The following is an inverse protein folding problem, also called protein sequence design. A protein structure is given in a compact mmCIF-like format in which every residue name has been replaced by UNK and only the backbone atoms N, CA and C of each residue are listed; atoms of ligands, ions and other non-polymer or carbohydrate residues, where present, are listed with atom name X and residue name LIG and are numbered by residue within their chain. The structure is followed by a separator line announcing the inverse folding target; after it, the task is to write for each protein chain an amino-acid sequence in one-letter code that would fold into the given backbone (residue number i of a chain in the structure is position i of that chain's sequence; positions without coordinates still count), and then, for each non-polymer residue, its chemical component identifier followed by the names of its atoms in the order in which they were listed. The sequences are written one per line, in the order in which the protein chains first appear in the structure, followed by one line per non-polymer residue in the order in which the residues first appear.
data_IF_911151847864
#
_entry.id   IF_911151847864
#
_cell.length_a   1.000
_cell.length_b   1.000
_cell.length_c   1.000
_cell.angle_alpha   90.00
_cell.angle_beta   90.00
_cell.angle_gamma   90.00
#
_symmetry.space_group_name_H-M   'P 1'
#
loop_
_entity.id
_entity.type
_entity.pdbx_description
1 polymer ?
#
# COMPACT_ATOMS: atom_id res chain seq x y z
N UNK A 1 12.31 -39.80 -26.06
CA UNK A 1 12.04 -38.05 -25.88
C UNK A 1 13.31 -37.19 -25.46
N UNK A 2 13.73 -36.82 -26.54
CA UNK A 2 15.48 -35.70 -26.82
C UNK A 2 14.78 -34.70 -25.39
N UNK A 3 16.34 -34.78 -24.70
CA UNK A 3 16.63 -33.28 -23.62
C UNK A 3 16.14 -32.45 -24.12
N UNK A 4 16.85 -32.32 -24.96
CA UNK A 4 16.67 -30.88 -26.06
C UNK A 4 15.30 -30.64 -26.25
N UNK A 5 14.28 -31.38 -26.76
CA UNK A 5 13.25 -31.45 -26.45
C UNK A 5 12.45 -30.74 -25.83
N UNK A 6 12.43 -31.73 -24.49
CA UNK A 6 11.98 -31.26 -23.08
C UNK A 6 12.47 -30.12 -22.58
N UNK A 7 13.44 -29.61 -22.76
CA UNK A 7 13.85 -28.01 -22.45
C UNK A 7 13.38 -27.08 -23.28
N UNK A 8 12.68 -27.34 -24.67
CA UNK A 8 12.11 -26.22 -25.15
C UNK A 8 10.79 -26.37 -25.05
N UNK A 9 10.43 -27.06 -24.43
CA UNK A 9 8.97 -27.27 -23.92
C UNK A 9 9.00 -26.63 -22.68
N UNK A 10 9.57 -26.91 -22.11
CA UNK A 10 9.96 -25.81 -20.84
C UNK A 10 10.04 -24.83 -21.03
N UNK A 11 10.97 -24.34 -22.16
CA UNK A 11 10.95 -22.86 -22.60
C UNK A 11 9.83 -21.79 -22.49
N UNK A 12 9.08 -22.65 -23.46
CA UNK A 12 7.87 -22.24 -24.24
C UNK A 12 7.38 -22.22 -23.16
N UNK A 13 6.65 -22.95 -22.02
CA UNK A 13 5.88 -22.91 -20.94
C UNK A 13 6.05 -21.77 -20.42
N UNK A 14 7.42 -21.50 -19.79
CA UNK A 14 7.83 -20.67 -18.82
C UNK A 14 7.52 -18.65 -19.96
N UNK A 15 7.89 -18.94 -21.41
CA UNK A 15 7.16 -17.74 -22.06
C UNK A 15 5.64 -17.73 -22.20
N UNK A 16 5.09 -19.14 -22.04
CA UNK A 16 3.23 -18.31 -21.91
C UNK A 16 3.07 -18.11 -20.95
N UNK A 17 3.56 -18.70 -19.69
CA UNK A 17 3.58 -17.79 -18.31
C UNK A 17 3.91 -17.02 -18.25
N UNK A 18 4.37 -16.18 -18.77
CA UNK A 18 4.92 -14.52 -18.59
C UNK A 18 3.71 -13.71 -18.99
N UNK A 19 3.28 -14.35 -20.33
CA UNK A 19 2.04 -13.79 -21.39
C UNK A 19 0.70 -13.43 -20.53
N UNK A 20 0.79 -14.89 -19.86
CA UNK A 20 -1.03 -15.04 -19.13
C UNK A 20 -0.68 -13.82 -18.01
N UNK A 21 0.22 -13.42 -17.63
CA UNK A 21 0.37 -12.37 -16.64
C UNK A 21 -0.15 -11.09 -16.75
N UNK A 22 -0.05 -10.72 -18.54
CA UNK A 22 -0.79 -9.57 -19.00
C UNK A 22 -2.06 -10.11 -19.36
N UNK A 23 -2.55 -10.90 -19.73
CA UNK A 23 -3.90 -11.23 -20.26
C UNK A 23 -4.74 -11.99 -19.04
N UNK A 24 -4.92 -11.44 -17.84
CA UNK A 24 -6.44 -11.50 -17.38
C UNK A 24 -6.56 -9.72 -17.30
N UNK A 25 -7.66 -9.77 -18.50
CA UNK A 25 -8.72 -8.40 -18.59
C UNK A 25 -9.27 -7.80 -17.09
N UNK A 26 -8.25 -6.91 -16.25
CA UNK A 26 -8.72 -6.20 -15.47
C UNK A 26 -8.85 -4.80 -16.49
N UNK A 27 -10.05 -4.21 -16.06
CA UNK A 27 -9.77 -3.13 -16.99
C UNK A 27 -9.38 -2.23 -16.63
N UNK A 28 -8.60 -1.19 -17.56
CA UNK A 28 -7.32 -0.47 -17.05
C UNK A 28 -7.38 0.41 -15.63
N UNK A 29 -6.09 0.55 -14.83
CA UNK A 29 -6.24 1.30 -13.76
C UNK A 29 -5.22 0.74 -12.82
N UNK A 30 -4.57 -0.33 -13.35
CA UNK A 30 -3.97 -1.56 -12.38
C UNK A 30 -2.22 -1.22 -11.47
N UNK A 31 -1.53 -0.60 -12.76
CA UNK A 31 -0.05 -0.13 -12.36
C UNK A 31 -0.60 0.99 -11.19
N UNK A 32 -1.35 1.79 -11.36
CA UNK A 32 -2.05 2.77 -10.45
C UNK A 32 -2.60 2.14 -8.93
N UNK A 33 -3.52 1.22 -9.20
CA UNK A 33 -4.12 0.65 -8.05
C UNK A 33 -2.97 -0.17 -7.51
N UNK A 34 -2.03 -0.90 -8.00
CA UNK A 34 -1.23 -1.61 -7.44
C UNK A 34 -0.17 -0.77 -6.40
N UNK A 35 0.13 0.23 -7.31
CA UNK A 35 1.46 1.50 -6.68
C UNK A 35 0.75 2.09 -5.31
N UNK A 36 -0.72 2.44 -5.43
CA UNK A 36 -1.28 3.17 -4.79
C UNK A 36 -1.57 1.94 -3.07
N UNK A 37 -1.75 0.93 -3.85
CA UNK A 37 -1.99 -0.28 -2.51
C UNK A 37 -0.99 -0.33 -1.80
N UNK A 38 0.49 -0.69 -2.57
CA UNK A 38 1.59 -0.92 -1.94
C UNK A 38 1.92 0.75 -1.29
N UNK A 39 1.82 1.91 -1.48
CA UNK A 39 1.97 3.09 -1.31
C UNK A 39 1.60 2.95 0.16
N UNK A 40 0.37 2.70 0.59
CA UNK A 40 -1.12 3.23 1.75
C UNK A 40 -0.12 2.19 2.75
N UNK A 41 0.12 0.79 2.08
CA UNK A 41 1.11 -0.20 3.20
C UNK A 41 2.17 0.50 3.98
N UNK A 42 3.03 1.44 3.11
CA UNK A 42 4.53 2.12 3.71
C UNK A 42 3.91 3.36 4.64
N UNK A 43 2.47 3.90 4.21
CA UNK A 43 2.36 5.27 4.90
C UNK A 43 2.02 4.44 6.28
N UNK A 44 0.89 3.36 6.25
CA UNK A 44 0.49 2.55 7.64
C UNK A 44 1.84 1.99 8.66
N UNK A 45 2.87 1.27 7.65
CA UNK A 45 3.55 0.99 9.10
C UNK A 45 4.78 2.04 8.92
N UNK A 46 4.74 3.02 8.36
CA UNK A 46 5.44 4.76 9.16
C UNK A 46 4.51 5.33 9.74
N UNK A 47 3.16 5.42 9.94
CA UNK A 47 2.68 5.98 10.77
C UNK A 47 2.73 4.73 11.65
N UNK A 48 2.65 4.04 11.90
CA UNK A 48 2.96 3.20 13.24
C UNK A 48 3.63 2.86 14.28
N UNK A 49 4.91 3.09 13.44
CA UNK A 49 6.53 3.33 13.85
C UNK A 49 6.24 4.76 14.64
N UNK A 50 5.99 5.49 13.93
CA UNK A 50 6.00 7.16 14.33
C UNK A 50 4.80 7.15 15.56
N UNK A 51 3.77 6.49 15.27
CA UNK A 51 2.71 6.60 16.34
C UNK A 51 3.59 5.49 18.13
N UNK A 52 4.39 4.88 18.04
CA UNK A 52 4.96 3.95 19.00
C UNK A 52 6.36 5.01 19.80
N UNK A 53 6.74 5.65 19.00
CA UNK A 53 7.60 6.81 19.23
C UNK A 53 7.34 7.92 19.89
N UNK A 54 6.17 8.17 19.94
CA UNK A 54 5.83 9.46 20.51
C UNK A 54 5.02 8.58 22.14
N UNK A 55 5.20 9.73 23.22
CA UNK A 55 4.16 9.72 24.29
C UNK A 55 3.23 10.30 24.04
N UNK A 56 2.15 9.61 23.89
CA UNK A 56 0.53 10.22 23.81
C UNK A 56 -0.56 10.65 25.47
N UNK A 57 0.06 11.17 26.38
CA UNK A 57 -0.59 10.87 27.50
C UNK A 57 -2.01 11.57 27.33
N UNK A 58 -2.84 12.03 26.38
CA UNK A 58 -3.59 12.42 26.00
C UNK A 58 -4.80 11.75 25.13
N UNK A 59 -4.18 10.48 25.09
CA UNK A 59 -4.70 9.60 23.73
C UNK A 59 -5.50 10.11 22.45
N UNK A 60 -4.28 11.06 22.11
CA UNK A 60 -4.48 12.12 20.58
C UNK A 60 -4.39 11.55 19.33
N UNK A 61 -3.45 9.92 19.40
CA UNK A 61 -3.40 8.87 18.32
C UNK A 61 -3.76 7.88 18.56
N UNK A 62 -4.85 7.69 19.43
CA UNK A 62 -5.86 6.85 19.54
C UNK A 62 -6.58 6.30 18.45
N UNK A 63 -6.73 6.83 17.69
CA UNK A 63 -7.85 6.70 16.03
C UNK A 63 -6.39 6.05 15.60
N UNK A 64 -4.76 6.33 15.20
CA UNK A 64 -4.03 5.68 14.64
C UNK A 64 -3.78 4.49 14.76
N UNK A 65 -4.84 3.47 14.51
CA UNK A 65 -4.61 2.16 14.14
C UNK A 65 -5.38 1.66 13.12
N UNK A 66 -5.12 0.41 12.75
CA UNK A 66 -5.52 -0.57 11.97
C UNK A 66 -5.35 -0.14 10.40
N UNK A 67 -6.10 -0.20 9.12
CA UNK A 67 -5.86 -0.28 7.67
C UNK A 67 -5.66 1.20 6.94
N UNK A 68 -7.09 1.87 7.64
CA UNK A 68 -7.36 3.41 6.82
C UNK A 68 -6.16 4.64 7.66
N UNK A 69 -5.20 4.96 6.61
CA UNK A 69 -4.40 5.80 7.19
C UNK A 69 -4.50 7.66 7.32
N UNK A 70 -6.32 7.45 6.84
CA UNK A 70 -6.43 9.01 6.49
C UNK A 70 -7.24 8.80 7.76
N UNK A 71 -7.09 9.62 8.92
CA UNK A 71 -7.90 9.89 10.47
C UNK A 71 -8.09 10.55 10.85
N UNK A 72 -8.18 11.47 11.70
CA UNK A 72 -7.96 13.10 12.40
C UNK A 72 -6.85 13.31 12.38
N UNK A 73 -6.31 14.29 12.12
CA UNK A 73 -4.76 14.73 12.49
C UNK A 73 -3.77 14.28 11.50
N UNK A 74 -4.60 13.81 10.44
CA UNK A 74 -3.47 13.06 9.05
C UNK A 74 -4.15 13.63 7.86
N UNK A 75 -3.63 14.50 7.00
CA UNK A 75 -4.50 14.98 5.79
C UNK A 75 -3.90 14.27 4.64
N UNK A 76 -4.69 13.60 3.62
CA UNK A 76 -4.24 12.69 2.86
C UNK A 76 -4.73 13.69 1.84
N UNK A 77 -4.02 13.38 0.47
CA UNK A 77 -4.07 13.45 -0.89
C UNK A 77 -5.41 12.84 -1.36
N UNK A 78 -6.99 13.05 -1.68
CA UNK A 78 -7.67 12.96 -2.07
C UNK A 78 -7.53 11.96 -3.15
N UNK A 79 -6.65 11.98 -4.15
CA UNK A 79 -6.91 10.90 -5.04
C UNK A 79 -6.06 9.72 -5.09
N UNK A 80 -5.13 10.11 -4.26
CA UNK A 80 -4.21 9.18 -4.36
C UNK A 80 -4.01 8.27 -2.83
N UNK A 81 -4.85 8.62 -2.23
CA UNK A 81 -4.80 8.31 -0.55
C UNK A 81 -3.78 8.67 -0.17
N UNK A 82 -2.61 9.19 -0.24
CA UNK A 82 -1.60 9.25 0.16
C UNK A 82 -1.21 10.52 1.39
N UNK A 83 -0.70 10.25 2.67
CA UNK A 83 -0.72 11.24 3.53
C UNK A 83 0.46 12.39 3.53
N UNK A 84 0.03 13.58 3.63
CA UNK A 84 0.44 14.73 3.09
C UNK A 84 1.13 15.64 4.39
N UNK A 85 0.49 15.07 5.28
CA UNK A 85 0.58 16.08 6.55
C UNK A 85 -0.16 15.28 7.81
N UNK A 86 1.11 15.53 9.19
CA UNK A 86 0.43 15.12 10.54
C UNK A 86 -0.01 16.25 11.36
N UNK A 87 -0.91 16.35 12.01
CA UNK A 87 -1.33 17.38 12.52
C UNK A 87 -1.62 16.82 14.07
N UNK A 88 -0.41 16.75 14.86
CA UNK A 88 -0.65 16.26 16.39
C UNK A 88 -1.19 17.09 17.40
N UNK A 89 -1.30 18.19 16.96
CA UNK A 89 -2.31 19.34 17.81
C UNK A 89 -3.70 19.37 17.53
N UNK A 90 -4.35 18.83 16.43
CA UNK A 90 -5.63 18.33 16.17
C UNK A 90 -6.37 17.55 16.83
N UNK A 91 -5.79 16.65 17.46
CA UNK A 91 -6.38 16.11 18.11
C UNK A 91 -6.74 16.62 20.30
N UNK A 92 -6.09 17.70 20.03
CA UNK A 92 -6.41 18.48 21.62
C UNK A 92 -7.82 18.84 22.07
N UNK A 93 -8.32 18.41 23.25
CA UNK A 93 -9.16 19.12 23.60
C UNK A 93 -9.28 20.39 23.50
N UNK A 94 -9.84 20.93 22.88
CA UNK A 94 -9.67 22.63 22.97
C UNK A 94 -10.60 23.14 24.33
N UNK A 95 -9.24 23.61 25.09
CA UNK A 95 -9.75 24.13 26.28
C UNK A 95 -10.44 25.72 25.91
#
# INVERSE_FOLDING_TARGET
MNTTFVLLLNLLYLLLIIESISLGAVPSNSIAVNASVRFIEIERVALQKFRKGLKDPFNRLSSWVGQDCCKEGIDCNNQTSNVLKLDLRRGAPKF
#
